data_IF_619626861575
#
_entry.id   IF_619626861575
#
_cell.length_a   1.000
_cell.length_b   1.000
_cell.length_c   1.000
_cell.angle_alpha   90.00
_cell.angle_beta   90.00
_cell.angle_gamma   90.00
#
_symmetry.space_group_name_H-M   'P 1'
#
loop_
_entity.id
_entity.type
_entity.pdbx_description
1 polymer ?
#
# COMPACT_ATOMS: atom_id res chain seq x y z
N UNK A 1 -5.72 9.09 -15.21
CA UNK A 1 -4.25 8.65 -14.51
C UNK A 1 -4.30 7.59 -14.38
N UNK A 2 -4.51 6.45 -15.01
CA UNK A 2 -4.67 5.05 -14.84
C UNK A 2 -3.30 3.99 -14.35
N UNK A 3 -3.22 4.10 -12.75
CA UNK A 3 -2.16 3.35 -12.02
C UNK A 3 -2.37 1.94 -11.80
N UNK A 4 -4.00 1.83 -11.35
CA UNK A 4 -4.59 0.63 -10.57
C UNK A 4 -5.57 0.22 -11.84
N UNK A 5 -6.12 0.74 -12.85
CA UNK A 5 -7.10 0.01 -13.74
C UNK A 5 -6.34 -0.56 -14.98
N UNK A 6 -5.45 -1.16 -15.05
CA UNK A 6 -4.64 -1.75 -15.86
C UNK A 6 -4.31 -3.03 -15.80
N UNK A 7 -3.79 -3.83 -14.49
CA UNK A 7 -2.71 -5.29 -14.48
C UNK A 7 -3.96 -6.23 -14.46
N UNK A 8 -5.26 -6.03 -14.50
CA UNK A 8 -6.35 -7.11 -14.49
C UNK A 8 -6.58 -7.69 -13.33
N UNK A 9 -6.40 -7.10 -12.46
CA UNK A 9 -6.71 -7.75 -10.67
C UNK A 9 -8.19 -7.62 -10.13
N UNK A 10 -8.70 -8.28 -9.75
CA UNK A 10 -9.97 -8.43 -9.11
C UNK A 10 -10.39 -7.68 -8.03
N UNK A 11 -9.12 -7.18 -7.16
CA UNK A 11 -9.47 -6.91 -6.17
C UNK A 11 -7.50 -5.96 -5.44
N UNK A 12 -8.29 -4.58 -5.24
CA UNK A 12 -6.87 -4.13 -4.91
C UNK A 12 -6.92 -3.75 -3.42
N UNK A 13 -6.36 -4.12 -2.53
CA UNK A 13 -5.51 -4.13 -1.30
C UNK A 13 -4.57 -3.11 -1.08
N UNK A 14 -4.84 -2.03 -0.65
CA UNK A 14 -4.12 -0.97 -0.02
C UNK A 14 -3.31 -1.25 1.49
N UNK A 15 -2.22 -1.19 1.86
CA UNK A 15 -1.87 -1.64 3.41
C UNK A 15 -1.47 -0.04 3.31
N UNK A 16 -1.33 0.41 4.57
CA UNK A 16 -0.39 1.74 4.78
C UNK A 16 -0.15 1.35 6.63
N UNK A 17 0.85 1.98 6.95
CA UNK A 17 0.98 1.78 8.77
C UNK A 17 1.08 3.24 9.21
N UNK A 18 0.18 3.88 8.52
CA UNK A 18 -0.15 5.10 9.03
C UNK A 18 -1.76 5.34 9.12
N UNK A 19 -2.09 4.78 10.48
CA UNK A 19 -3.30 5.08 10.73
C UNK A 19 -4.25 5.84 10.58
N UNK A 20 -4.23 6.89 10.77
CA UNK A 20 -4.65 8.77 10.51
C UNK A 20 -4.76 8.58 9.09
N UNK A 21 -3.75 8.52 8.54
CA UNK A 21 -3.99 8.47 6.63
C UNK A 21 -5.24 7.57 6.31
N UNK A 22 -5.26 6.20 6.79
CA UNK A 22 -6.02 5.28 6.86
C UNK A 22 -7.56 5.92 6.96
N UNK A 23 -7.71 6.91 8.09
CA UNK A 23 -9.11 6.82 8.62
C UNK A 23 -9.40 8.00 7.75
N UNK A 24 -8.44 8.88 7.60
CA UNK A 24 -8.70 10.10 6.62
C UNK A 24 -9.23 10.20 5.13
N UNK A 25 -8.77 8.61 4.73
CA UNK A 25 -8.56 8.44 3.03
C UNK A 25 -10.48 7.62 2.96
N UNK A 26 -10.47 6.88 4.27
CA UNK A 26 -11.52 6.18 4.05
C UNK A 26 -13.19 7.20 5.08
N UNK A 27 -13.06 8.39 5.70
CA UNK A 27 -13.79 8.61 6.19
C UNK A 27 -14.30 10.09 5.36
N UNK A 28 -15.29 10.05 4.41
CA UNK A 28 -15.61 11.13 3.07
C UNK A 28 -16.81 11.96 3.70
N UNK A 29 -17.12 11.76 5.44
CA UNK A 29 -18.44 12.29 5.52
C UNK A 29 -17.64 13.38 6.84
N UNK A 30 -16.42 14.00 6.87
CA UNK A 30 -15.91 15.17 7.17
C UNK A 30 -16.05 16.29 6.62
N UNK A 31 -17.06 17.15 5.74
CA UNK A 31 -17.02 18.49 5.32
C UNK A 31 -15.85 18.29 4.19
N UNK A 32 -15.62 17.30 3.25
CA UNK A 32 -14.94 17.12 2.61
C UNK A 32 -13.77 17.55 2.83
N UNK A 33 -12.78 16.64 1.97
CA UNK A 33 -11.26 16.25 2.36
C UNK A 33 -10.64 18.19 2.22
N UNK A 34 -10.09 19.04 3.31
CA UNK A 34 -9.30 20.02 2.94
C UNK A 34 -7.88 19.26 2.08
N UNK A 35 -7.19 18.79 2.37
CA UNK A 35 -6.30 17.93 1.37
C UNK A 35 -6.64 17.96 0.59
N UNK A 36 -5.99 18.31 -1.13
CA UNK A 36 -6.27 18.12 -2.16
C UNK A 36 -5.78 16.73 -2.54
N UNK A 37 -4.88 16.63 -1.59
CA UNK A 37 -4.28 14.69 -2.53
C UNK A 37 -5.00 13.63 -1.52
N UNK A 38 -5.86 13.82 -0.25
CA UNK A 38 -6.73 12.75 -0.19
C UNK A 38 -8.17 12.88 -0.92
N UNK A 39 -8.70 13.82 -1.57
CA UNK A 39 -9.79 14.15 -2.21
C UNK A 39 -8.77 13.20 -3.49
N UNK A 40 -7.98 13.80 -4.19
CA UNK A 40 -7.22 13.03 -5.29
C UNK A 40 -7.53 10.90 -5.04
N UNK A 41 -6.56 10.80 -4.08
CA UNK A 41 -6.94 9.19 -3.56
C UNK A 41 -8.59 8.93 -3.62
N UNK A 42 -9.05 9.37 -3.25
CA UNK A 42 -10.70 8.94 -3.06
C UNK A 42 -11.22 9.09 -4.43
N UNK A 43 -10.99 10.43 -5.53
CA UNK A 43 -11.13 9.91 -6.41
C UNK A 43 -10.96 8.33 -7.52
N UNK A 44 -9.94 8.46 -7.27
CA UNK A 44 -8.76 7.04 -7.93
C UNK A 44 -9.41 6.15 -7.34
N UNK A 45 -10.05 5.89 -6.30
CA UNK A 45 -10.35 4.71 -5.63
C UNK A 45 -11.67 4.35 -5.50
N UNK A 46 -12.30 5.78 -6.17
CA UNK A 46 -13.87 5.65 -6.59
C UNK A 46 -13.96 5.02 -7.64
N UNK A 47 -13.14 4.86 -8.81
CA UNK A 47 -12.60 3.84 -10.07
C UNK A 47 -12.88 2.81 -10.43
N UNK A 48 -12.30 2.25 -8.67
CA UNK A 48 -12.06 0.93 -8.35
C UNK A 48 -13.53 0.21 -8.07
N UNK A 49 -14.14 -0.88 -8.71
CA UNK A 49 -14.94 -1.45 -8.03
C UNK A 49 -14.66 -2.14 -7.13
N UNK A 50 -13.31 -2.82 -6.35
CA UNK A 50 -13.65 -3.99 -5.45
C UNK A 50 -11.95 -3.00 -5.04
N UNK A 51 -12.24 -2.26 -3.91
CA UNK A 51 -10.70 -1.39 -3.03
C UNK A 51 -10.67 -1.75 -1.80
N UNK A 52 -10.05 -2.03 -1.32
CA UNK A 52 -9.79 -2.02 0.76
C UNK A 52 -8.62 -1.03 1.15
N UNK A 53 -8.24 -0.44 2.00
CA UNK A 53 -7.45 0.36 2.42
C UNK A 53 -7.35 -0.06 4.04
N UNK A 54 -6.17 -0.95 4.51
CA UNK A 54 -6.57 -1.26 5.47
C UNK A 54 -4.79 -0.84 6.54
N UNK A 55 -5.09 -0.71 7.64
CA UNK A 55 -3.32 -0.56 8.29
C UNK A 55 -2.70 -1.97 8.63
N UNK A 56 -1.25 -1.47 8.64
CA UNK A 56 -0.56 -2.61 9.10
C UNK A 56 0.40 -2.09 9.83
N UNK A 57 1.31 -3.13 11.15
CA UNK A 57 2.33 -2.46 11.41
C UNK A 57 3.11 -2.37 10.66
N UNK A 58 4.13 -0.96 10.88
CA UNK A 58 5.32 -1.21 10.24
C UNK A 58 6.13 -2.13 9.61
N UNK A 59 6.36 -3.06 10.87
CA UNK A 59 7.18 -4.09 10.69
C UNK A 59 6.75 -4.66 9.37
N UNK A 60 5.44 -4.68 9.22
CA UNK A 60 4.87 -5.52 8.02
C UNK A 60 5.14 -4.70 6.59
N UNK A 61 5.06 -4.01 6.73
CA UNK A 61 5.10 -2.43 5.80
C UNK A 61 6.75 -2.07 5.31
N UNK A 62 7.70 -3.11 5.02
CA UNK A 62 9.13 -2.72 5.24
C UNK A 62 9.27 -2.77 3.89
N UNK A 63 8.55 -3.57 2.75
CA UNK A 63 8.81 -3.51 1.14
C UNK A 63 8.57 -1.29 0.87
N UNK A 64 7.78 -1.30 1.26
CA UNK A 64 6.81 0.03 0.74
C UNK A 64 7.84 1.25 1.69
N UNK A 65 8.50 0.62 3.11
CA UNK A 65 9.08 1.64 3.45
C UNK A 65 10.88 2.16 2.71
N UNK A 66 11.37 0.76 2.59
CA UNK A 66 12.40 0.63 2.08
C UNK A 66 12.54 1.37 -0.04
N UNK A 67 11.18 1.44 -0.45
CA UNK A 67 11.15 2.01 -1.37
C UNK A 67 10.74 3.24 -1.54
N UNK A 68 10.52 3.66 -0.17
CA UNK A 68 10.23 4.82 0.39
C UNK A 68 11.32 6.05 0.35
N UNK A 69 12.54 5.24 1.06
CA UNK A 69 13.26 5.44 1.45
C UNK A 69 14.46 5.84 0.08
N UNK A 70 14.58 4.54 -0.71
CA UNK A 70 14.88 4.81 -2.21
C UNK A 70 14.83 5.79 -3.25
N UNK A 71 13.47 6.56 -2.89
CA UNK A 71 12.76 7.35 -3.38
C UNK A 71 13.59 9.09 -3.05
N UNK A 72 13.71 8.52 -1.68
CA UNK A 72 14.14 9.98 -0.82
C UNK A 72 15.71 10.20 -1.29
N UNK A 73 16.16 9.17 -0.99
CA UNK A 73 17.80 8.84 -1.75
C UNK A 73 18.28 9.32 -2.92
N UNK A 74 17.66 8.65 -3.74
CA UNK A 74 17.93 9.50 -5.55
C UNK A 74 17.78 10.50 -5.73
N UNK A 75 16.50 11.47 -4.78
CA UNK A 75 16.81 12.67 -4.91
C UNK A 75 15.97 13.19 -6.14
N UNK A 76 15.22 12.11 -6.89
CA UNK A 76 14.36 11.85 -8.44
C UNK A 76 12.92 11.73 -7.90
N UNK A 77 11.78 12.42 -8.47
CA UNK A 77 10.39 12.55 -7.92
C UNK A 77 9.64 11.34 -8.14
N UNK A 78 9.98 10.55 -8.71
CA UNK A 78 9.21 9.24 -9.19
C UNK A 78 9.67 8.16 -10.16
N UNK A 79 10.08 6.99 -9.39
CA UNK A 79 10.41 5.88 -10.27
C UNK A 79 9.63 4.41 -10.61
N UNK A 80 9.58 4.38 -11.18
CA UNK A 80 8.62 3.29 -11.54
C UNK A 80 9.28 1.59 -11.36
N UNK A 81 9.35 0.79 -10.93
CA UNK A 81 9.46 -0.38 -11.01
C UNK A 81 8.56 -1.12 -11.28
N UNK A 82 8.94 -1.70 -12.81
CA UNK A 82 8.58 -2.86 -13.39
C UNK A 82 8.51 -4.20 -13.09
N UNK A 83 9.59 -4.63 -12.04
CA UNK A 83 9.87 -5.87 -11.50
C UNK A 83 10.23 -5.56 -9.81
N UNK A 84 9.47 -6.28 -8.98
CA UNK A 84 9.92 -6.37 -7.96
C UNK A 84 11.59 -6.46 -7.41
N UNK A 85 12.11 -5.37 -7.29
CA UNK A 85 13.22 -5.48 -6.73
C UNK A 85 13.64 -6.34 -6.29
N UNK A 86 15.27 -6.58 -6.59
CA UNK A 86 15.76 -7.91 -5.55
C UNK A 86 15.94 -8.06 -4.32
N UNK A 87 16.67 -6.31 -4.07
CA UNK A 87 16.43 -6.12 -3.00
C UNK A 87 15.28 -6.18 -2.20
N UNK A 88 14.24 -5.78 -2.30
CA UNK A 88 12.56 -6.35 -1.82
C UNK A 88 12.53 -7.89 -1.79
N UNK A 89 12.48 -8.19 -2.45
CA UNK A 89 12.71 -9.83 -2.48
C UNK A 89 13.42 -10.66 -1.38
N UNK A 90 14.55 -10.07 -0.93
CA UNK A 90 15.44 -10.36 -0.24
C UNK A 90 14.66 -9.94 1.63
N UNK A 91 13.74 -8.57 1.70
CA UNK A 91 13.05 -8.22 2.69
C UNK A 91 12.09 -8.93 2.92
N UNK A 92 11.38 -9.38 1.97
CA UNK A 92 10.04 -10.33 1.80
C UNK A 92 10.23 -12.27 2.48
N UNK A 93 11.92 -12.24 2.16
CA UNK A 93 12.01 -14.13 2.51
C UNK A 93 11.95 -14.13 3.92
N UNK A 94 11.68 -13.21 4.54
CA UNK A 94 11.34 -13.33 6.15
C UNK A 94 9.67 -14.10 6.71
N UNK A 95 9.53 -13.44 6.03
CA UNK A 95 7.78 -13.96 6.03
C UNK A 95 6.86 -15.71 5.79
N UNK A 96 8.04 -16.10 5.43
CA UNK A 96 7.41 -17.47 5.78
C UNK A 96 7.46 -18.25 6.82
N UNK A 97 7.64 -17.47 7.96
CA UNK A 97 7.58 -18.04 9.23
C UNK A 97 6.04 -17.91 9.97
N UNK A 98 4.81 -17.90 9.10
CA UNK A 98 3.15 -17.74 9.56
C UNK A 98 2.32 -18.79 9.19
N UNK A 99 3.50 -19.69 8.13
CA UNK A 99 2.31 -20.71 7.71
C UNK A 99 2.94 -22.10 8.42
N UNK A 100 4.10 -21.81 9.19
CA UNK A 100 4.22 -23.08 9.88
C UNK A 100 3.43 -23.04 11.38
N UNK A 101 2.50 -22.07 11.98
CA UNK A 101 1.71 -22.20 13.57
C UNK A 101 0.36 -22.71 13.08
N UNK A 102 -0.12 -23.24 11.60
CA UNK A 102 -1.57 -23.60 11.40
C UNK A 102 -1.55 -24.68 12.05
N UNK A 103 -0.66 -25.67 12.21
CA UNK A 103 -0.55 -27.22 12.30
C UNK A 103 -0.46 -27.58 13.40
N UNK A 104 -0.94 -26.56 14.77
CA UNK A 104 -0.44 -27.18 16.42
C UNK A 104 -1.75 -27.32 17.13
N UNK A 105 -2.79 -27.27 16.54
CA UNK A 105 -4.10 -27.74 16.83
C UNK A 105 -5.10 -28.50 16.05
N UNK A 106 -5.36 -29.86 15.63
CA UNK A 106 -6.61 -30.51 15.30
C UNK A 106 -5.82 -31.52 16.30
#
# INVERSE_FOLDING_TARGET
LLLLQKQGYDKVTVQSNNLENVIYICDSKLGGPKNSLIRRIQQILTFEDKWSLIYVPRETNRAADALAKMGLLSGETLHMFEDPLLEIKEISKDDNTFDNLSMIYS
#
